data_IF_035664288231
#
_entry.id   IF_035664288231
#
_cell.length_a   1.000
_cell.length_b   1.000
_cell.length_c   1.000
_cell.angle_alpha   90.00
_cell.angle_beta   90.00
_cell.angle_gamma   90.00
#
_symmetry.space_group_name_H-M   'P 1'
#
loop_
_entity.id
_entity.type
_entity.pdbx_description
1 polymer ?
#
# COMPACT_ATOMS: atom_id res chain seq x y z
N UNK A 1 -6.38 40.70 52.37
CA UNK A 1 -5.62 40.76 50.71
C UNK A 1 -5.43 39.05 50.15
N UNK A 2 -6.72 38.98 49.75
CA UNK A 2 -6.35 37.46 48.60
C UNK A 2 -7.08 37.77 47.61
N UNK A 3 -7.24 38.61 46.72
CA UNK A 3 -7.67 38.96 45.28
C UNK A 3 -6.99 38.70 44.37
N UNK A 4 -5.38 38.94 44.42
CA UNK A 4 -4.53 39.20 43.77
C UNK A 4 -4.28 38.02 43.11
N UNK A 5 -3.94 36.74 43.79
CA UNK A 5 -3.62 35.32 43.32
C UNK A 5 -4.38 34.39 42.40
N UNK A 6 -6.38 34.72 43.26
CA UNK A 6 -6.98 33.81 41.89
C UNK A 6 -6.80 34.38 40.37
N UNK A 7 -6.36 35.88 39.73
CA UNK A 7 -6.53 35.97 38.74
C UNK A 7 -5.15 35.79 38.13
N UNK A 8 -3.82 34.89 38.81
CA UNK A 8 -2.65 34.94 38.03
C UNK A 8 -2.74 34.34 37.56
N UNK A 9 -3.43 32.67 38.59
CA UNK A 9 -3.70 30.92 37.85
C UNK A 9 -4.79 31.09 36.54
N UNK A 10 -5.69 31.85 36.82
CA UNK A 10 -6.72 32.22 35.68
C UNK A 10 -5.92 32.29 34.57
N UNK A 11 -5.50 33.32 34.63
CA UNK A 11 -4.31 33.66 33.34
C UNK A 11 -3.48 32.95 33.17
N UNK A 12 -3.07 32.22 33.76
CA UNK A 12 -1.84 30.84 33.54
C UNK A 12 -2.26 30.05 32.84
N UNK A 13 -3.68 29.36 32.91
CA UNK A 13 -4.32 28.21 32.75
C UNK A 13 -4.67 28.90 30.67
N UNK A 14 -5.64 30.17 31.25
CA UNK A 14 -5.58 30.47 29.88
C UNK A 14 -4.35 30.25 28.48
N UNK A 15 -3.83 30.63 29.14
CA UNK A 15 -2.06 31.08 28.55
C UNK A 15 -1.72 29.46 28.22
N UNK A 16 -2.16 28.30 28.75
CA UNK A 16 -1.47 26.98 28.47
C UNK A 16 -2.36 26.66 27.32
N UNK A 17 -4.06 26.74 27.91
CA UNK A 17 -5.30 26.27 26.84
C UNK A 17 -4.41 27.42 25.70
N UNK A 18 -4.82 28.47 25.07
CA UNK A 18 -4.11 29.04 24.29
C UNK A 18 -3.03 28.45 23.65
N UNK A 19 -1.44 28.03 24.12
CA UNK A 19 -0.23 27.11 23.96
C UNK A 19 -0.76 25.97 22.92
N UNK A 20 -1.48 25.12 23.88
CA UNK A 20 -2.16 23.83 23.40
C UNK A 20 -3.02 23.97 22.30
N UNK A 21 -3.91 25.09 22.14
CA UNK A 21 -4.46 24.85 20.78
C UNK A 21 -3.53 25.92 19.31
N UNK A 22 -2.51 26.61 19.93
CA UNK A 22 -2.02 26.68 18.51
C UNK A 22 -0.90 25.52 18.03
N UNK A 23 -0.38 25.20 19.16
CA UNK A 23 0.23 24.26 19.40
C UNK A 23 -0.21 22.57 18.30
N UNK A 24 -1.48 22.46 18.64
CA UNK A 24 -2.60 21.43 17.89
C UNK A 24 -2.82 22.18 16.50
N UNK A 25 -3.31 23.42 16.68
CA UNK A 25 -3.87 23.66 15.09
C UNK A 25 -1.89 24.05 13.59
N UNK A 26 -1.20 24.21 14.55
CA UNK A 26 0.22 24.31 13.59
C UNK A 26 0.41 23.13 13.53
N UNK A 27 0.34 21.65 13.98
CA UNK A 27 0.64 20.20 13.89
C UNK A 27 -0.38 19.80 12.73
N UNK A 28 -1.60 20.44 12.97
CA UNK A 28 -2.70 20.20 11.91
C UNK A 28 -2.04 20.65 10.40
N UNK A 29 -1.80 21.99 10.55
CA UNK A 29 -1.06 22.06 8.49
C UNK A 29 -0.30 21.56 8.79
N UNK A 30 1.00 21.14 9.55
CA UNK A 30 2.62 20.53 9.10
C UNK A 30 2.30 19.10 8.79
N UNK A 31 0.67 18.35 8.96
CA UNK A 31 1.33 17.18 8.03
C UNK A 31 1.08 16.95 7.05
N UNK A 32 1.96 16.32 6.52
CA UNK A 32 2.11 15.96 5.29
C UNK A 32 0.69 15.84 4.59
N UNK A 33 0.15 16.24 2.87
CA UNK A 33 -0.63 16.01 2.46
C UNK A 33 -1.01 14.55 2.21
N UNK A 34 -1.99 13.67 2.36
CA UNK A 34 -2.37 12.47 1.03
C UNK A 34 -2.02 12.76 -0.23
N UNK A 35 -0.83 12.05 -0.87
CA UNK A 35 -0.72 12.05 -2.57
C UNK A 35 -1.10 11.06 -2.78
N UNK A 36 -1.85 10.53 -3.94
CA UNK A 36 -2.17 9.65 -4.36
C UNK A 36 -0.90 9.44 -5.49
N UNK A 37 -0.86 8.25 -5.67
CA UNK A 37 0.71 7.46 -6.25
C UNK A 37 -0.38 6.44 -7.52
N UNK A 38 0.34 6.82 -8.31
CA UNK A 38 0.32 5.23 -9.90
C UNK A 38 1.65 5.18 -10.27
N UNK A 39 1.55 3.31 -9.95
CA UNK A 39 3.17 3.41 -10.53
C UNK A 39 2.71 1.66 -11.71
N UNK A 40 3.08 2.34 -12.74
CA UNK A 40 3.13 0.54 -13.86
C UNK A 40 4.58 -0.07 -13.81
N UNK A 41 4.32 -1.08 -13.97
CA UNK A 41 5.87 -2.33 -14.46
C UNK A 41 6.28 -1.73 -15.67
N UNK A 42 7.58 -2.04 -15.83
CA UNK A 42 7.93 -1.88 -17.12
C UNK A 42 7.29 -3.02 -18.24
N UNK A 43 6.90 -3.67 -18.07
CA UNK A 43 6.10 -4.47 -18.89
C UNK A 43 4.35 -4.31 -19.05
N UNK A 44 4.24 -3.48 -18.47
CA UNK A 44 2.53 -3.42 -18.07
C UNK A 44 2.06 -4.12 -17.90
N UNK A 45 2.26 -5.07 -16.99
CA UNK A 45 1.73 -6.64 -15.98
C UNK A 45 1.19 -5.82 -15.18
N UNK A 46 1.70 -5.16 -13.89
CA UNK A 46 1.41 -4.65 -12.88
C UNK A 46 1.52 -3.02 -12.95
N UNK A 47 0.47 -2.93 -12.25
CA UNK A 47 -0.50 -1.63 -12.22
C UNK A 47 -1.03 -1.43 -10.89
N UNK A 48 0.11 -0.68 -9.75
CA UNK A 48 -0.39 -0.18 -8.26
C UNK A 48 -0.45 1.35 -8.00
N UNK A 49 -1.85 1.45 -7.49
CA UNK A 49 -2.21 2.63 -7.02
C UNK A 49 -2.83 2.83 -5.63
N UNK A 50 -2.62 4.07 -5.11
CA UNK A 50 -2.68 3.95 -3.53
C UNK A 50 -2.69 5.77 -2.57
N UNK A 51 -2.26 5.51 -1.51
CA UNK A 51 -2.34 7.09 -0.97
C UNK A 51 -0.96 6.74 -0.13
N UNK A 52 -0.21 7.73 -0.53
CA UNK A 52 1.06 7.81 0.62
C UNK A 52 0.94 9.21 1.30
N UNK A 53 1.42 9.18 2.52
CA UNK A 53 1.61 10.90 3.02
C UNK A 53 3.02 11.10 3.01
N UNK A 54 4.01 9.98 2.45
CA UNK A 54 5.66 11.24 2.77
C UNK A 54 5.43 10.92 1.03
N UNK A 55 6.23 12.24 0.68
CA UNK A 55 6.67 12.25 -0.87
C UNK A 55 7.36 10.56 -1.82
N UNK A 56 7.00 10.12 -1.38
CA UNK A 56 7.29 8.29 -1.60
C UNK A 56 6.75 7.74 -3.00
N UNK A 57 8.13 7.50 -4.16
CA UNK A 57 7.77 6.77 -4.97
C UNK A 57 7.74 5.63 -4.54
N UNK A 58 6.81 4.93 -5.55
CA UNK A 58 6.36 3.20 -6.32
C UNK A 58 7.34 3.08 -6.57
N UNK A 59 8.01 2.16 -6.56
CA UNK A 59 8.76 1.15 -7.95
C UNK A 59 8.60 0.00 -7.39
N UNK A 60 8.44 -0.23 -9.10
CA UNK A 60 7.91 -1.79 -9.40
C UNK A 60 9.49 -2.44 -9.76
N UNK A 61 9.80 -3.34 -9.36
CA UNK A 61 11.07 -4.12 -9.73
C UNK A 61 10.73 -5.84 -10.41
N UNK A 62 10.99 -6.18 -11.42
CA UNK A 62 10.31 -7.65 -11.67
C UNK A 62 11.86 -8.67 -11.11
N UNK A 63 11.34 -9.50 -10.80
CA UNK A 63 12.62 -10.51 -10.40
C UNK A 63 12.15 -11.53 -11.46
N UNK A 64 13.43 -11.73 -11.76
CA UNK A 64 13.83 -13.17 -12.66
C UNK A 64 14.63 -14.09 -11.51
N UNK A 65 14.30 -15.58 -11.86
CA UNK A 65 15.30 -16.60 -11.23
C UNK A 65 14.38 -17.12 -10.35
N UNK A 66 13.31 -16.16 -10.20
CA UNK A 66 11.98 -16.81 -9.18
C UNK A 66 11.10 -17.59 -9.07
N UNK A 67 11.03 -18.51 -10.27
CA UNK A 67 9.83 -19.30 -11.17
C UNK A 67 9.51 -20.27 -10.15
N UNK A 68 9.70 -20.41 -9.28
CA UNK A 68 9.31 -21.77 -8.21
C UNK A 68 9.77 -21.45 -6.75
N UNK A 69 8.98 -20.55 -6.76
CA UNK A 69 8.56 -19.29 -5.29
C UNK A 69 7.18 -19.40 -5.50
N UNK A 70 6.33 -19.35 -6.22
CA UNK A 70 4.90 -19.53 -5.92
C UNK A 70 4.38 -20.78 -6.63
N UNK A 71 3.44 -21.81 -6.32
CA UNK A 71 3.13 -22.45 -6.85
C UNK A 71 2.67 -22.32 -7.77
N UNK A 72 2.53 -23.19 -8.64
CA UNK A 72 2.12 -23.08 -10.38
C UNK A 72 2.34 -21.31 -10.57
N UNK A 73 3.11 -20.62 -10.82
CA UNK A 73 3.77 -19.81 -11.27
C UNK A 73 2.81 -19.25 -12.88
N UNK A 74 1.95 -17.97 -12.72
CA UNK A 74 1.63 -17.38 -14.21
C UNK A 74 1.99 -16.67 -14.42
N UNK A 75 2.82 -15.82 -13.76
CA UNK A 75 3.68 -14.52 -14.15
C UNK A 75 4.67 -14.25 -13.35
N UNK A 76 5.72 -13.20 -13.90
CA UNK A 76 6.87 -12.94 -13.13
C UNK A 76 6.21 -12.48 -11.85
N UNK A 77 7.30 -12.59 -10.54
CA UNK A 77 7.21 -11.95 -9.47
C UNK A 77 7.49 -10.45 -9.30
N UNK A 78 6.70 -9.74 -8.99
CA UNK A 78 7.43 -8.41 -8.49
C UNK A 78 7.90 -7.83 -7.34
N UNK A 79 8.98 -7.31 -6.96
CA UNK A 79 9.25 -6.35 -5.78
C UNK A 79 8.37 -4.77 -5.80
N UNK A 80 7.18 -4.87 -5.10
CA UNK A 80 6.84 -3.25 -5.11
C UNK A 80 7.56 -2.63 -3.85
N UNK A 81 8.27 -1.69 -3.94
CA UNK A 81 8.64 -0.97 -3.06
C UNK A 81 8.44 0.58 -2.93
N UNK A 82 8.35 1.61 -1.89
CA UNK A 82 8.70 2.67 -1.40
C UNK A 82 10.16 3.13 -0.96
N UNK A 83 10.35 4.61 -1.80
CA UNK A 83 11.71 5.31 -1.79
C UNK A 83 12.19 5.32 -0.14
N UNK A 84 10.84 5.85 0.65
CA UNK A 84 11.13 6.25 1.95
C UNK A 84 10.57 5.26 3.36
N UNK A 85 10.45 4.27 3.07
CA UNK A 85 9.85 3.28 3.72
C UNK A 85 8.26 3.80 4.30
N UNK A 86 8.12 4.57 3.97
CA UNK A 86 6.13 5.03 4.34
C UNK A 86 5.84 3.73 4.31
N UNK A 87 4.43 3.63 4.11
CA UNK A 87 3.20 2.73 4.01
C UNK A 87 2.37 3.67 3.09
N UNK A 88 1.99 2.44 1.90
CA UNK A 88 1.13 2.96 1.06
C UNK A 88 -0.39 2.31 1.60
N UNK A 89 -1.51 3.09 1.34
CA UNK A 89 -2.86 3.09 2.56
C UNK A 89 -3.79 2.90 0.75
N UNK A 90 -4.88 2.12 1.04
CA UNK A 90 -6.09 1.90 0.45
C UNK A 90 -5.42 1.43 -1.30
N UNK A 91 -4.37 1.15 -1.02
CA UNK A 91 -3.56 0.32 -2.14
C UNK A 91 -4.12 -0.54 -2.80
N UNK A 92 -4.10 -1.01 -4.85
CA UNK A 92 -4.97 -1.55 -5.48
C UNK A 92 -3.77 -1.93 -6.45
N UNK A 93 -3.71 -3.29 -6.65
CA UNK A 93 -2.95 -3.84 -7.45
C UNK A 93 -3.65 -4.60 -8.37
N UNK A 94 -3.69 -3.98 -9.42
CA UNK A 94 -4.12 -4.24 -10.91
C UNK A 94 -3.19 -5.53 -11.60
N UNK A 95 -3.11 -6.38 -11.93
CA UNK A 95 -2.86 -7.44 -12.85
C UNK A 95 -3.60 -7.26 -14.14
N UNK A 96 -2.83 -6.84 -15.61
CA UNK A 96 -3.55 -7.42 -16.80
C UNK A 96 -3.35 -8.40 -17.38
N UNK A 97 -3.60 -9.43 -18.18
CA UNK A 97 -3.74 -10.07 -18.95
C UNK A 97 -4.07 -9.81 -19.71
N UNK A 98 -3.52 -9.86 -21.17
CA UNK A 98 -3.72 -9.51 -22.52
C UNK A 98 -4.60 -10.71 -23.53
N UNK A 99 -3.20 -12.41 -22.58
CA UNK A 99 -4.11 -13.61 -23.09
C UNK A 99 -3.48 -14.66 -22.07
N UNK A 100 -4.74 -14.92 -21.70
CA UNK A 100 -4.43 -16.74 -20.75
C UNK A 100 -4.48 -17.30 -21.97
N UNK A 101 -3.46 -18.33 -22.09
CA UNK A 101 -3.24 -19.51 -22.78
C UNK A 101 -4.41 -20.39 -22.59
N UNK A 102 -5.50 -20.89 -23.59
CA UNK A 102 -6.55 -21.61 -23.81
C UNK A 102 -6.78 -22.52 -22.91
N UNK A 103 -5.97 -23.27 -21.85
CA UNK A 103 -6.00 -23.52 -20.90
C UNK A 103 -5.34 -23.22 -19.50
N UNK A 104 -5.84 -22.11 -19.39
CA UNK A 104 -5.89 -21.47 -17.88
C UNK A 104 -7.14 -20.23 -18.80
N UNK A 105 -7.80 -20.56 -17.49
CA UNK A 105 -8.88 -19.51 -16.76
C UNK A 105 -8.62 -18.63 -16.02
N UNK A 106 -8.92 -17.41 -16.30
CA UNK A 106 -8.46 -16.38 -15.33
C UNK A 106 -9.11 -16.62 -13.35
N UNK A 107 -10.05 -17.46 -13.84
CA UNK A 107 -11.27 -17.30 -11.96
C UNK A 107 -10.00 -18.61 -11.31
N UNK A 108 -9.22 -19.19 -12.05
CA UNK A 108 -8.28 -20.05 -11.34
C UNK A 108 -7.15 -19.21 -10.69
N UNK A 109 -6.87 -18.20 -11.67
CA UNK A 109 -5.48 -17.51 -10.84
C UNK A 109 -5.76 -16.84 -9.88
N UNK A 110 -5.02 -16.74 -8.92
CA UNK A 110 -4.77 -15.82 -7.29
C UNK A 110 -3.60 -14.70 -7.51
N UNK A 111 -3.78 -14.16 -6.68
CA UNK A 111 -2.62 -13.05 -6.39
C UNK A 111 -1.65 -13.52 -5.57
N UNK A 112 -0.83 -13.92 -4.73
CA UNK A 112 -0.17 -14.78 -3.83
C UNK A 112 0.67 -13.16 -3.32
N UNK A 113 0.72 -12.55 -2.35
CA UNK A 113 1.81 -12.25 -1.46
C UNK A 113 2.81 -12.78 -0.51
N UNK A 114 3.72 -12.75 -0.61
CA UNK A 114 4.64 -13.26 0.48
C UNK A 114 4.70 -12.63 1.42
N UNK A 115 4.21 -13.16 2.68
CA UNK A 115 4.41 -13.25 4.06
C UNK A 115 5.89 -13.17 5.08
N UNK A 116 6.17 -12.11 5.25
CA UNK A 116 7.70 -11.92 5.80
C UNK A 116 7.30 -12.86 7.25
N UNK A 117 5.93 -12.98 7.88
CA UNK A 117 6.02 -13.39 9.20
C UNK A 117 5.90 -14.91 9.24
N UNK A 118 5.40 -15.45 8.16
CA UNK A 118 5.32 -17.00 7.96
C UNK A 118 6.43 -17.81 6.72
N UNK A 119 7.13 -16.78 5.93
CA UNK A 119 8.13 -16.90 5.57
C UNK A 119 7.24 -17.76 4.44
N UNK A 120 6.10 -17.91 3.80
CA UNK A 120 5.63 -18.52 2.72
C UNK A 120 5.07 -17.42 1.88
N UNK A 121 4.27 -17.73 0.75
CA UNK A 121 3.35 -17.34 0.20
C UNK A 121 1.84 -17.53 0.04
N UNK A 122 1.16 -16.40 0.54
CA UNK A 122 -0.66 -16.48 0.74
C UNK A 122 -1.09 -15.64 -0.04
N UNK A 123 -2.62 -16.71 -0.66
CA UNK A 123 -3.26 -15.86 -1.33
C UNK A 123 -3.99 -14.51 -0.83
N UNK A 124 -4.13 -13.35 -1.19
CA UNK A 124 -4.70 -12.48 -1.52
C UNK A 124 -5.97 -11.95 -1.81
N UNK A 125 -7.14 -12.21 -1.11
CA UNK A 125 -8.60 -11.78 -1.77
C UNK A 125 -8.68 -10.84 -3.12
N UNK A 126 -8.85 -11.72 -4.26
CA UNK A 126 -8.82 -10.67 -5.66
C UNK A 126 -9.96 -10.97 -6.15
N UNK A 127 -10.74 -9.50 -6.76
CA UNK A 127 -11.51 -9.02 -7.76
C UNK A 127 -10.92 -9.38 -9.26
N UNK A 128 -12.07 -10.11 -10.28
CA UNK A 128 -11.74 -10.41 -11.08
C UNK A 128 -12.84 -9.54 -12.04
N UNK A 129 -12.25 -8.90 -13.18
CA UNK A 129 -12.55 -7.85 -14.58
C UNK A 129 -12.84 -9.22 -15.71
N UNK A 130 -13.73 -9.46 -16.10
CA UNK A 130 -13.63 -10.33 -17.46
C UNK A 130 -13.81 -9.41 -18.50
N UNK A 131 -14.20 -7.84 -18.79
CA UNK A 131 -14.11 -7.10 -19.48
C UNK A 131 -12.74 -6.16 -20.15
N UNK A 132 -11.83 -6.48 -18.94
CA UNK A 132 -10.53 -5.95 -19.09
C UNK A 132 -9.46 -6.75 -18.66
N UNK A 133 -9.99 -7.91 -18.73
CA UNK A 133 -9.19 -9.40 -18.23
C UNK A 133 -7.87 -8.68 -17.17
N UNK A 134 -8.71 -8.01 -16.46
CA UNK A 134 -7.80 -8.11 -15.03
C UNK A 134 -8.00 -8.32 -13.73
N UNK A 135 -6.86 -8.52 -12.97
CA UNK A 135 -7.13 -9.52 -11.56
C UNK A 135 -6.72 -8.16 -10.45
N UNK A 136 -7.68 -7.57 -9.72
CA UNK A 136 -7.15 -6.32 -8.45
C UNK A 136 -7.76 -7.29 -7.03
N UNK A 137 -6.38 -6.61 -6.65
CA UNK A 137 -6.87 -6.83 -5.06
C UNK A 137 -6.21 -5.92 -4.40
N UNK A 138 -6.35 -5.70 -3.30
CA UNK A 138 -6.53 -4.62 -2.04
C UNK A 138 -5.45 -5.10 -1.49
N UNK A 139 -3.99 -4.31 -1.21
CA UNK A 139 -2.94 -4.75 -0.73
C UNK A 139 -1.91 -3.69 0.27
N UNK A 140 -2.28 -3.24 1.39
CA UNK A 140 -1.61 -2.56 1.84
C UNK A 140 0.05 -2.76 2.22
N UNK A 141 0.63 -2.59 2.72
CA UNK A 141 1.83 -2.74 2.64
C UNK A 141 3.21 -1.10 3.35
N UNK A 142 4.08 -1.75 4.12
CA UNK A 142 5.10 -0.61 4.59
C UNK A 142 6.53 -1.16 4.40
N UNK A 143 7.25 0.22 3.52
CA UNK A 143 8.58 -0.68 2.83
C UNK A 143 8.18 -1.20 1.36
N UNK A 144 8.51 -2.61 1.40
CA UNK A 144 8.17 -3.55 0.50
C UNK A 144 7.51 -4.66 0.65
N UNK A 145 6.81 -5.15 -0.61
CA UNK A 145 6.04 -6.05 -0.47
C UNK A 145 6.65 -6.72 -2.08
N UNK A 146 6.30 -8.96 -1.94
CA UNK A 146 6.70 -9.16 -3.05
C UNK A 146 4.96 -9.46 -3.09
N UNK A 147 4.92 -9.58 -5.08
CA UNK A 147 3.75 -9.85 -5.16
C UNK A 147 3.63 -10.89 -6.19
N UNK A 148 3.24 -11.98 -7.10
CA UNK A 148 2.90 -12.76 -8.12
C UNK A 148 1.75 -13.25 -8.29
N UNK A 149 1.51 -13.83 -9.76
CA UNK A 149 0.43 -15.08 -9.77
C UNK A 149 0.76 -16.55 -9.77
N UNK A 150 0.09 -16.91 -9.19
CA UNK A 150 -0.18 -18.31 -9.29
C UNK A 150 -1.53 -19.02 -9.38
N UNK A 151 -1.18 -20.01 -10.10
CA UNK A 151 -2.97 -20.87 -9.83
C UNK A 151 -3.20 -21.44 -8.52
N UNK A 152 -4.62 -21.18 -8.26
CA UNK A 152 -5.16 -21.99 -7.17
C UNK A 152 -5.10 -23.17 -7.19
N UNK A 153 -4.53 -23.89 -6.10
CA UNK A 153 -4.24 -25.16 -5.66
C UNK A 153 -5.08 -24.98 -5.11
N UNK A 154 -6.33 -26.01 -5.89
CA UNK A 154 -7.58 -27.04 -5.21
C UNK A 154 -7.62 -28.01 -4.62
#
# INVERSE_FOLDING_TARGET
>A
MTSRRANKDSSMAIAIVVAIVLIASALLILRPNPEEVVAVSQDHVLRVEGVTRSSSLVLIERLDGVETSIPNLVSPVYEVSLTDSGTLQESVFTFSFPALSSDLLIQDVAVYQFSRETLSWEVVPTFFDLDTQTLTSAVEFSGSVLVGLGTRVL
#
